data_IF_556569697476
#
_entry.id   IF_556569697476
#
_cell.length_a   1.000
_cell.length_b   1.000
_cell.length_c   1.000
_cell.angle_alpha   90.00
_cell.angle_beta   90.00
_cell.angle_gamma   90.00
#
_symmetry.space_group_name_H-M   'P 1'
#
loop_
_entity.id
_entity.type
_entity.pdbx_description
1 polymer ?
#
# COMPACT_ATOMS: atom_id res chain seq x y z
N UNK A 1 7.39 3.76 -1.91
CA UNK A 1 8.76 3.51 -1.89
C UNK A 1 9.00 2.25 -1.35
N UNK A 2 8.51 2.09 0.21
CA UNK A 2 8.32 0.95 1.06
C UNK A 2 8.54 -0.32 0.06
N UNK A 3 7.07 -0.62 -0.33
CA UNK A 3 7.57 -2.39 -1.17
C UNK A 3 8.51 -1.77 -1.66
N UNK A 4 8.63 -1.03 -2.78
CA UNK A 4 9.99 -1.47 -3.45
C UNK A 4 11.30 -2.10 -2.90
N UNK A 5 11.37 -1.24 -1.91
CA UNK A 5 12.73 -1.51 -0.85
C UNK A 5 12.46 -3.11 -0.48
N UNK A 6 11.27 -3.42 -0.35
CA UNK A 6 10.85 -4.94 0.31
C UNK A 6 10.81 -6.03 -0.69
N UNK A 7 11.70 -5.15 -1.91
CA UNK A 7 11.61 -6.34 -2.76
C UNK A 7 10.83 -6.17 -3.95
N UNK A 8 9.64 -5.89 -4.03
CA UNK A 8 8.56 -6.01 -5.21
C UNK A 8 8.35 -5.42 -6.08
N UNK A 9 8.06 -6.14 -7.22
CA UNK A 9 7.49 -5.09 -8.41
C UNK A 9 6.41 -4.40 -7.91
N UNK A 10 6.33 -3.13 -8.17
CA UNK A 10 5.04 -2.13 -7.96
C UNK A 10 4.09 -1.50 -8.77
N UNK A 11 2.97 -1.89 -9.40
CA UNK A 11 2.11 -1.05 -10.05
C UNK A 11 1.30 -0.26 -9.41
N UNK A 12 2.06 1.19 -10.13
CA UNK A 12 1.89 2.09 -9.00
C UNK A 12 0.13 3.17 -9.79
N UNK A 13 -0.69 2.86 -9.18
CA UNK A 13 -1.92 3.42 -9.97
C UNK A 13 -2.38 4.71 -9.31
N UNK A 14 -2.28 6.12 -10.56
CA UNK A 14 -2.60 7.21 -9.22
C UNK A 14 -3.20 8.07 -10.11
N UNK A 15 -3.79 9.51 -9.41
CA UNK A 15 -4.52 10.08 -10.13
C UNK A 15 -4.19 11.18 -10.99
N UNK A 16 -4.12 11.54 -11.88
CA UNK A 16 -3.74 12.62 -12.51
C UNK A 16 -3.36 13.99 -11.25
N UNK A 17 -2.38 14.12 -11.89
CA UNK A 17 -1.64 15.54 -10.41
C UNK A 17 -2.03 14.79 -9.50
N UNK A 18 -2.10 13.30 -9.11
CA UNK A 18 -1.72 13.37 -7.22
C UNK A 18 -0.39 12.86 -6.71
N UNK A 19 0.43 13.00 -5.86
CA UNK A 19 1.80 12.75 -5.29
C UNK A 19 1.91 11.51 -6.08
N UNK A 20 3.38 11.41 -6.61
CA UNK A 20 4.20 10.30 -7.04
C UNK A 20 5.06 9.69 -6.20
N UNK A 21 5.54 8.39 -6.45
CA UNK A 21 6.44 7.77 -5.57
C UNK A 21 7.69 8.66 -5.64
N UNK A 22 8.98 8.94 -5.03
CA UNK A 22 10.32 9.71 -5.49
C UNK A 22 10.28 11.48 -5.92
N UNK A 23 8.77 11.74 -6.22
CA UNK A 23 8.35 13.22 -6.16
C UNK A 23 8.33 13.86 -5.10
N UNK A 24 8.07 13.31 -3.87
CA UNK A 24 7.73 14.12 -2.26
C UNK A 24 9.25 15.03 -2.23
N UNK A 25 10.16 14.18 -2.09
CA UNK A 25 11.61 14.35 -2.19
C UNK A 25 12.20 15.71 -3.04
N UNK A 26 11.84 15.38 -4.40
CA UNK A 26 11.71 16.46 -5.27
C UNK A 26 11.10 18.41 -4.84
N UNK A 27 9.95 17.94 -4.30
CA UNK A 27 9.04 19.24 -3.81
C UNK A 27 10.11 20.31 -3.35
N UNK A 28 11.17 19.82 -2.25
CA UNK A 28 11.95 20.47 -1.42
C UNK A 28 12.53 21.15 -2.50
N UNK A 29 12.65 20.39 -3.50
CA UNK A 29 13.75 21.99 -4.56
C UNK A 29 13.43 22.93 -4.97
N UNK A 30 12.04 23.00 -5.08
CA UNK A 30 11.30 24.28 -5.13
C UNK A 30 11.26 25.27 -4.34
N UNK A 31 11.84 25.08 -3.30
CA UNK A 31 11.49 26.31 -2.13
C UNK A 31 12.87 26.79 -1.42
N UNK A 32 13.91 26.18 -1.57
CA UNK A 32 15.08 26.61 -0.66
C UNK A 32 16.61 26.07 -1.35
N UNK A 33 17.55 27.15 -2.01
CA UNK A 33 18.77 26.58 -2.49
C UNK A 33 19.27 26.31 -1.20
N UNK A 34 19.48 25.25 -0.64
CA UNK A 34 20.26 24.33 0.80
C UNK A 34 20.74 23.54 0.05
N UNK A 35 22.35 23.21 0.25
CA UNK A 35 23.17 22.31 -0.19
C UNK A 35 23.05 20.64 0.26
N UNK A 36 22.09 20.85 1.48
CA UNK A 36 21.76 19.68 2.04
C UNK A 36 20.51 19.27 1.14
N UNK A 37 19.50 20.24 1.01
CA UNK A 37 18.55 19.83 0.53
C UNK A 37 18.90 19.20 -1.61
N UNK A 38 19.59 19.49 -2.05
CA UNK A 38 20.93 18.97 -3.32
C UNK A 38 21.03 17.47 -2.91
N UNK A 39 21.80 17.56 -2.20
CA UNK A 39 22.05 15.76 -2.00
C UNK A 39 21.07 14.95 -1.64
N UNK A 40 19.40 15.17 -0.68
CA UNK A 40 18.29 14.78 -0.31
C UNK A 40 18.08 14.10 -1.85
N UNK A 41 17.91 15.26 -2.80
CA UNK A 41 16.98 14.74 -4.01
C UNK A 41 18.28 13.90 -4.99
N UNK A 42 19.55 14.44 -4.98
CA UNK A 42 20.17 13.48 -5.42
C UNK A 42 19.83 11.65 -5.27
N UNK A 43 20.25 11.80 -4.04
CA UNK A 43 19.84 10.29 -3.32
C UNK A 43 18.24 9.64 -3.49
N UNK A 44 17.87 10.57 -4.04
CA UNK A 44 16.43 10.09 -4.42
C UNK A 44 15.99 9.88 -6.17
N UNK A 45 16.44 10.57 -6.32
CA UNK A 45 17.04 10.82 -8.21
C UNK A 45 17.31 9.10 -8.87
N UNK A 46 18.59 8.81 -7.60
CA UNK A 46 19.31 7.55 -8.20
C UNK A 46 18.90 6.64 -7.76
N UNK A 47 17.97 6.27 -6.73
CA UNK A 47 16.98 5.25 -6.28
C UNK A 47 16.25 5.21 -7.34
N UNK A 48 15.36 6.41 -7.99
CA UNK A 48 14.21 6.29 -8.99
C UNK A 48 15.09 5.77 -10.08
N UNK A 49 16.27 6.18 -10.54
CA UNK A 49 16.57 5.35 -11.84
C UNK A 49 17.45 4.20 -11.72
N UNK A 50 17.70 3.77 -10.32
CA UNK A 50 17.54 2.34 -10.04
C UNK A 50 16.38 1.28 -10.36
N UNK A 51 15.53 1.62 -9.73
CA UNK A 51 14.05 1.05 -10.27
C UNK A 51 13.13 1.60 -11.22
N UNK A 52 14.06 2.27 -12.09
CA UNK A 52 13.29 2.38 -13.32
C UNK A 52 14.01 1.30 -14.27
N UNK A 53 15.82 1.28 -14.46
CA UNK A 53 16.69 0.52 -15.30
C UNK A 53 16.07 -1.05 -15.06
N UNK A 54 15.94 -1.72 -13.24
CA UNK A 54 15.14 -2.69 -13.47
C UNK A 54 13.60 -2.78 -13.51
N UNK A 55 13.07 -2.44 -14.17
CA UNK A 55 11.18 -2.25 -14.33
C UNK A 55 10.81 -2.54 -13.07
N UNK A 56 10.75 -2.19 -11.86
CA UNK A 56 10.15 -2.15 -10.86
C UNK A 56 9.07 -1.39 -10.60
N UNK A 57 8.95 -0.57 -10.95
CA UNK A 57 7.60 0.23 -10.86
C UNK A 57 7.15 0.14 -12.04
N UNK A 58 6.24 0.39 -12.15
CA UNK A 58 5.35 0.82 -13.49
C UNK A 58 4.17 1.51 -12.96
N UNK A 59 4.07 3.00 -13.26
CA UNK A 59 3.33 3.72 -13.49
C UNK A 59 2.33 3.89 -14.15
N UNK A 60 1.06 4.17 -13.56
CA UNK A 60 -0.72 4.39 -13.97
C UNK A 60 -1.08 5.02 -14.24
N UNK A 61 -1.74 5.93 -14.67
CA UNK A 61 -2.53 7.38 -14.57
C UNK A 61 -3.73 7.03 -14.81
N UNK A 62 -4.38 8.12 -14.18
CA UNK A 62 -5.65 7.73 -14.42
C UNK A 62 -6.81 9.21 -13.95
N UNK A 63 -7.22 9.75 -14.70
CA UNK A 63 -8.00 10.96 -14.26
C UNK A 63 -9.67 10.44 -14.35
N UNK A 64 -10.09 9.73 -14.93
CA UNK A 64 -11.77 9.53 -14.43
C UNK A 64 -11.72 7.87 -13.82
N UNK A 65 -12.96 7.68 -13.07
CA UNK A 65 -13.80 6.70 -12.50
C UNK A 65 -13.33 5.30 -13.65
N UNK A 66 -14.04 5.39 -14.71
CA UNK A 66 -14.08 4.28 -16.05
C UNK A 66 -12.95 3.70 -16.06
N UNK A 67 -11.65 5.03 -16.08
CA UNK A 67 -9.84 4.49 -16.28
C UNK A 67 -9.69 3.77 -15.27
N UNK A 68 -9.76 4.23 -13.92
CA UNK A 68 -9.50 3.21 -12.89
C UNK A 68 -10.20 2.12 -12.85
N UNK A 69 -11.45 1.46 -12.94
CA UNK A 69 -11.82 0.57 -12.86
C UNK A 69 -11.48 -0.37 -14.19
N UNK A 70 -11.34 -0.04 -15.41
CA UNK A 70 -10.47 -0.52 -16.74
C UNK A 70 -9.08 -1.12 -15.92
N UNK A 71 -8.38 0.05 -15.67
CA UNK A 71 -7.24 0.01 -15.14
C UNK A 71 -6.78 -1.19 -14.06
N UNK A 72 -7.63 -1.14 -12.96
CA UNK A 72 -7.97 -2.28 -11.90
C UNK A 72 -8.22 -3.56 -12.45
N UNK A 73 -9.58 -3.94 -13.40
CA UNK A 73 -9.75 -4.95 -14.06
C UNK A 73 -8.59 -5.35 -14.50
N UNK A 74 -7.70 -4.92 -15.69
CA UNK A 74 -6.76 -4.89 -16.27
C UNK A 74 -5.92 -6.20 -15.66
N UNK A 75 -5.11 -4.88 -14.17
CA UNK A 75 -4.33 -5.57 -13.30
C UNK A 75 -4.49 -6.85 -12.84
N UNK A 76 -5.61 -7.02 -12.27
CA UNK A 76 -6.57 -8.08 -11.83
C UNK A 76 -6.69 -9.56 -12.72
N UNK A 77 -6.63 -9.58 -13.52
CA UNK A 77 -6.70 -9.81 -14.67
C UNK A 77 -5.32 -10.61 -15.17
N UNK A 78 -4.54 -9.62 -15.73
CA UNK A 78 -2.55 -9.51 -15.14
C UNK A 78 -1.85 -10.28 -14.55
N UNK A 79 -2.66 -10.47 -13.20
CA UNK A 79 -2.23 -10.92 -11.78
C UNK A 79 -2.63 -12.42 -11.42
N UNK A 80 -3.66 -12.44 -12.47
CA UNK A 80 -4.09 -14.10 -12.61
C UNK A 80 -3.20 -15.14 -12.45
N UNK A 81 -2.33 -15.29 -13.34
CA UNK A 81 -1.34 -16.07 -13.56
C UNK A 81 -0.74 -16.34 -12.47
N UNK A 82 0.27 -15.03 -11.66
CA UNK A 82 0.96 -15.21 -11.04
C UNK A 82 0.13 -15.42 -9.33
N UNK A 83 -1.12 -15.17 -8.81
CA UNK A 83 -1.33 -16.02 -8.11
C UNK A 83 -1.03 -15.49 -6.59
N UNK A 84 -0.52 -16.39 -5.85
CA UNK A 84 -0.25 -16.56 -4.52
C UNK A 84 0.87 -15.47 -3.77
N UNK A 85 1.93 -15.17 -4.85
CA UNK A 85 2.91 -14.26 -4.46
C UNK A 85 2.93 -12.53 -4.64
N UNK A 86 1.23 -12.46 -5.72
CA UNK A 86 0.81 -11.12 -6.19
C UNK A 86 -0.11 -10.97 -4.87
N UNK A 87 -0.40 -9.06 -4.55
CA UNK A 87 -1.58 -8.86 -3.60
C UNK A 87 -1.81 -7.68 -4.28
N UNK A 88 -2.80 -7.27 -3.87
CA UNK A 88 -3.73 -5.90 -4.57
C UNK A 88 -3.71 -5.60 -3.03
N UNK A 89 -3.35 -3.90 -3.01
CA UNK A 89 -3.48 -3.06 -2.33
C UNK A 89 -4.03 -1.50 -2.45
N UNK A 90 -5.25 -1.80 -1.93
CA UNK A 90 -6.15 -0.68 -2.15
C UNK A 90 -6.10 0.49 -0.92
N UNK A 91 -5.72 2.05 -1.07
CA UNK A 91 -5.09 2.72 -0.32
C UNK A 91 -6.60 3.84 -0.54
N UNK A 92 -7.83 3.55 -1.20
CA UNK A 92 -8.54 4.80 -1.16
C UNK A 92 -10.35 4.12 -1.23
N UNK A 93 -11.05 5.38 -1.01
CA UNK A 93 -12.59 5.06 -0.47
C UNK A 93 -13.42 4.19 -1.68
N UNK A 94 -13.07 3.44 -2.77
CA UNK A 94 -14.05 2.83 -4.03
C UNK A 94 -14.42 1.87 -3.43
N UNK A 95 -14.52 1.46 -2.18
CA UNK A 95 -14.88 0.13 -1.54
C UNK A 95 -16.10 -1.01 -1.62
N UNK A 96 -16.63 -0.66 -1.59
CA UNK A 96 -18.41 -1.25 -1.41
C UNK A 96 -18.48 -2.36 -3.10
N UNK A 97 -18.22 -1.73 -4.16
CA UNK A 97 -18.21 -2.25 -5.43
C UNK A 97 -16.84 -2.78 -6.12
N UNK A 98 -15.64 -2.19 -5.91
CA UNK A 98 -14.74 -2.58 -6.76
C UNK A 98 -13.80 -4.43 -5.91
N UNK A 99 -14.25 -4.39 -4.45
CA UNK A 99 -13.81 -5.64 -3.75
C UNK A 99 -14.38 -6.90 -4.05
N UNK A 100 -15.72 -6.93 -3.92
CA UNK A 100 -16.20 -8.02 -5.17
C UNK A 100 -16.14 -8.12 -5.97
N UNK A 101 -15.67 -7.47 -7.20
CA UNK A 101 -15.38 -7.27 -8.53
C UNK A 101 -13.75 -7.81 -8.51
N UNK A 102 -12.70 -7.70 -8.11
CA UNK A 102 -11.47 -8.07 -7.63
C UNK A 102 -11.52 -9.53 -6.96
N UNK A 103 -12.37 -10.07 -6.38
CA UNK A 103 -12.13 -11.74 -5.70
C UNK A 103 -13.07 -12.30 -7.33
N UNK A 104 -13.60 -11.99 -8.07
CA UNK A 104 -14.11 -12.42 -9.41
C UNK A 104 -12.89 -12.48 -10.38
N UNK A 105 -12.35 -11.53 -10.87
CA UNK A 105 -11.35 -11.50 -11.53
C UNK A 105 -10.07 -11.73 -11.26
N UNK A 106 -9.66 -11.83 -10.32
CA UNK A 106 -8.33 -12.72 -9.27
C UNK A 106 -8.66 -13.51 -7.81
N UNK A 107 -9.20 -14.60 -8.09
CA UNK A 107 -9.47 -15.44 -7.11
C UNK A 107 -8.20 -15.83 -6.19
N UNK A 108 -6.68 -15.95 -6.77
CA UNK A 108 -5.65 -16.38 -6.61
C UNK A 108 -4.96 -15.11 -6.01
N UNK A 109 -4.77 -14.00 -5.93
CA UNK A 109 -4.12 -13.03 -5.52
C UNK A 109 -4.98 -12.63 -4.27
N UNK A 110 -4.04 -12.09 -3.10
CA UNK A 110 -5.01 -11.67 -1.88
C UNK A 110 -5.40 -10.00 -2.07
N UNK A 111 -6.07 -9.61 -1.47
CA UNK A 111 -6.51 -8.41 -1.78
C UNK A 111 -6.35 -7.32 -0.37
N UNK A 112 -5.92 -6.46 -0.45
CA UNK A 112 -5.36 -5.62 0.71
C UNK A 112 -6.24 -4.49 0.89
N UNK A 113 -7.22 -4.00 2.00
CA UNK A 113 -7.75 -2.64 1.72
C UNK A 113 -7.56 -1.89 2.67
N UNK A 114 -7.25 -0.70 3.03
CA UNK A 114 -6.83 0.26 3.71
C UNK A 114 -8.07 0.81 3.81
N UNK A 115 -8.55 0.59 5.23
CA UNK A 115 -9.98 1.61 6.33
C UNK A 115 -9.20 2.44 6.72
N UNK A 116 -9.67 4.24 6.30
CA UNK A 116 -9.71 4.84 7.30
C UNK A 116 -10.68 4.61 8.17
N UNK A 117 -10.76 4.61 9.79
CA UNK A 117 -11.06 3.84 10.92
C UNK A 117 -11.46 5.83 10.95
N UNK A 118 -12.44 5.63 10.99
CA UNK A 118 -13.14 7.42 12.04
C UNK A 118 -13.14 7.00 13.52
N UNK A 119 -13.62 8.36 14.25
CA UNK A 119 -13.66 8.01 15.87
C UNK A 119 -14.22 7.31 16.27
N UNK A 120 -14.86 6.12 15.62
CA UNK A 120 -15.44 4.65 16.02
C UNK A 120 -14.50 3.58 16.14
N UNK A 121 -15.00 2.57 17.01
CA UNK A 121 -14.21 0.89 17.31
C UNK A 121 -13.88 0.83 16.01
N UNK A 122 -12.90 0.44 15.69
CA UNK A 122 -12.26 -0.57 14.70
C UNK A 122 -13.35 -1.95 14.79
N UNK A 123 -14.61 -1.90 14.32
CA UNK A 123 -15.28 -3.48 14.15
C UNK A 123 -13.93 -4.05 13.53
N UNK A 124 -14.18 -5.43 13.41
CA UNK A 124 -13.69 -6.37 13.40
C UNK A 124 -14.14 -6.71 11.83
N UNK A 125 -13.32 -6.47 11.01
CA UNK A 125 -14.08 -6.66 9.44
C UNK A 125 -14.22 -8.00 9.54
N UNK A 126 -14.72 -8.77 10.01
CA UNK A 126 -15.23 -10.01 10.46
C UNK A 126 -16.91 -9.98 9.92
N UNK A 127 -17.85 -8.55 9.95
CA UNK A 127 -18.79 -8.21 9.32
C UNK A 127 -18.81 -8.28 8.13
N UNK A 128 -17.64 -7.06 7.64
CA UNK A 128 -17.61 -6.91 6.19
C UNK A 128 -17.42 -7.73 5.43
N UNK A 129 -16.37 -8.57 5.69
CA UNK A 129 -15.62 -9.93 5.19
C UNK A 129 -16.29 -10.89 5.40
N UNK A 130 -17.94 -11.06 5.72
CA UNK A 130 -18.64 -12.37 5.01
C UNK A 130 -19.47 -12.62 3.85
N UNK A 131 -18.25 -12.69 3.03
CA UNK A 131 -18.44 -13.27 1.35
C UNK A 131 -17.66 -12.74 0.42
N UNK A 132 -17.13 -11.83 1.04
CA UNK A 132 -15.65 -11.17 0.30
C UNK A 132 -13.93 -12.29 0.59
N UNK A 133 -13.37 -12.65 -0.35
CA UNK A 133 -12.14 -13.40 -0.35
C UNK A 133 -10.99 -12.09 -0.15
N UNK A 134 -11.74 -11.16 0.63
CA UNK A 134 -10.38 -10.23 1.17
C UNK A 134 -9.65 -11.35 2.47
N UNK A 135 -8.43 -10.72 2.72
CA UNK A 135 -7.36 -11.22 3.44
C UNK A 135 -6.66 -10.49 4.29
N UNK A 136 -6.61 -9.17 4.51
CA UNK A 136 -6.17 -8.58 5.20
C UNK A 136 -6.83 -6.76 4.90
N UNK A 137 -6.91 -6.74 6.46
CA UNK A 137 -7.67 -5.07 6.27
C UNK A 137 -6.62 -4.11 7.11
N UNK A 138 -6.39 -3.29 6.86
CA UNK A 138 -5.35 -2.75 7.40
C UNK A 138 -6.39 -1.49 7.81
N UNK A 139 -6.29 -1.29 8.83
CA UNK A 139 -7.61 0.13 9.77
C UNK A 139 -6.35 0.92 10.26
N UNK A 140 -6.59 2.45 9.25
CA UNK A 140 -5.39 3.33 10.29
C UNK A 140 -6.38 4.26 11.37
N UNK A 141 -6.33 3.94 12.83
CA UNK A 141 -7.45 4.84 13.50
C UNK A 141 -6.17 6.17 13.90
N UNK A 142 -6.50 7.36 13.33
CA UNK A 142 -6.11 8.57 13.72
C UNK A 142 -7.05 9.32 14.87
N UNK A 143 -6.64 8.77 15.56
CA UNK A 143 -7.11 9.25 17.19
C UNK A 143 -5.61 10.86 17.10
N UNK A 144 -6.51 11.83 17.51
CA UNK A 144 -5.63 13.49 17.74
C UNK A 144 -4.76 13.07 18.64
N UNK A 145 -4.12 11.79 19.56
CA UNK A 145 -2.60 12.04 20.50
C UNK A 145 -2.04 11.14 20.35
N UNK A 146 -2.45 9.93 19.96
CA UNK A 146 -1.56 8.57 19.04
C UNK A 146 -1.94 7.85 18.38
N UNK A 147 -1.74 8.54 17.36
CA UNK A 147 -1.49 7.82 15.76
C UNK A 147 -1.38 6.02 15.27
N UNK A 148 -2.12 5.28 15.73
CA UNK A 148 -1.97 3.82 15.50
C UNK A 148 -2.59 3.63 14.09
N UNK A 149 -1.93 2.21 13.98
CA UNK A 149 -2.94 0.92 12.69
C UNK A 149 -2.86 -0.36 13.05
N UNK A 150 -4.43 -0.66 13.08
CA UNK A 150 -4.82 -1.87 13.10
C UNK A 150 -4.75 -2.67 11.80
N UNK A 151 -4.01 -3.54 11.60
CA UNK A 151 -3.90 -4.75 11.15
C UNK A 151 -4.93 -6.09 11.34
N UNK A 152 -5.78 -6.30 10.70
CA UNK A 152 -6.80 -7.04 10.91
C UNK A 152 -6.85 -8.40 9.36
N UNK A 153 -6.64 -9.46 9.99
CA UNK A 153 -6.88 -10.54 9.16
C UNK A 153 -8.27 -11.33 9.44
N UNK A 154 -8.23 -11.87 8.57
CA UNK A 154 -9.62 -13.44 9.11
C UNK A 154 -9.07 -13.61 10.38
N UNK A 155 -8.25 -14.17 11.16
CA UNK A 155 -7.80 -15.11 11.98
C UNK A 155 -6.83 -14.34 13.20
N UNK A 156 -6.58 -13.15 12.31
CA UNK A 156 -5.14 -12.55 13.51
C UNK A 156 -6.05 -10.80 13.76
N UNK A 157 -5.08 -10.07 14.87
CA UNK A 157 -5.34 -8.74 14.40
C UNK A 157 -4.29 -8.53 15.06
N UNK A 158 -3.60 -6.92 14.81
CA UNK A 158 -2.31 -6.55 14.77
C UNK A 158 -2.38 -5.19 15.40
N UNK A 159 -2.32 -4.64 16.51
CA UNK A 159 -2.02 -3.18 16.64
C UNK A 159 -0.30 -2.75 16.54
N UNK A 160 -0.30 -1.80 15.97
CA UNK A 160 0.73 -1.35 15.62
C UNK A 160 0.61 0.56 15.99
N UNK A 161 1.98 0.25 17.18
CA UNK A 161 2.12 1.87 17.48
C UNK A 161 3.44 2.11 17.57
N UNK A 162 3.47 3.36 16.94
CA UNK A 162 4.90 3.64 16.78
C UNK A 162 4.97 4.17 18.79
N UNK A 163 6.89 3.36 18.52
CA UNK A 163 7.42 3.94 20.23
C UNK A 163 7.60 4.85 20.13
N UNK A 164 8.09 5.86 21.40
CA UNK A 164 8.98 6.76 21.38
C UNK A 164 10.18 6.95 20.73
N UNK A 165 11.02 5.11 21.25
CA UNK A 165 11.96 5.08 20.77
C UNK A 165 12.20 5.15 19.26
N UNK A 166 10.86 4.68 18.80
CA UNK A 166 11.05 4.40 17.03
C UNK A 166 10.83 5.83 16.34
N UNK A 167 9.97 6.73 16.69
CA UNK A 167 9.92 8.05 16.65
C UNK A 167 10.95 8.77 16.80
N UNK A 168 12.16 8.65 17.78
CA UNK A 168 13.17 9.05 17.95
C UNK A 168 14.15 8.87 16.66
N UNK A 169 13.95 7.73 16.41
CA UNK A 169 14.72 7.74 14.87
C UNK A 169 14.07 7.94 13.72
N UNK A 170 13.54 8.76 13.69
CA UNK A 170 12.66 8.91 12.12
C UNK A 170 11.97 7.92 11.60
N UNK A 171 11.39 6.62 12.39
CA UNK A 171 11.05 5.93 11.45
C UNK A 171 9.49 6.27 10.91
N UNK A 172 8.84 5.97 10.09
CA UNK A 172 7.34 6.14 9.95
C UNK A 172 6.59 5.31 9.79
N UNK A 173 5.43 4.99 9.88
CA UNK A 173 4.46 3.89 10.69
C UNK A 173 4.12 3.14 9.42
N UNK A 174 4.52 3.78 8.14
CA UNK A 174 4.91 3.12 6.95
C UNK A 174 5.56 2.13 6.47
N UNK A 175 6.93 2.06 7.57
CA UNK A 175 7.79 0.94 7.30
C UNK A 175 7.22 -0.15 8.51
N UNK A 176 6.55 0.30 9.70
CA UNK A 176 6.19 -0.68 10.55
C UNK A 176 4.78 -1.85 9.92
N UNK A 177 3.63 -0.37 9.11
CA UNK A 177 2.96 -1.23 8.06
C UNK A 177 3.19 -2.10 7.24
N UNK A 178 4.36 -1.77 6.06
CA UNK A 178 4.96 -3.04 5.31
C UNK A 178 5.66 -4.07 5.56
N UNK A 179 6.89 -3.68 6.48
CA UNK A 179 7.12 -4.75 7.58
C UNK A 179 6.73 -6.16 7.62
N UNK A 180 4.89 -5.52 8.52
CA UNK A 180 3.87 -6.58 9.07
C UNK A 180 2.92 -7.31 7.97
N UNK A 181 3.02 -6.35 6.68
CA UNK A 181 2.23 -7.27 5.53
C UNK A 181 3.11 -7.75 4.69
N UNK A 182 4.49 -7.66 4.81
CA UNK A 182 5.50 -8.81 4.23
C UNK A 182 5.83 -9.85 4.34
N UNK A 183 5.86 -9.29 6.17
CA UNK A 183 6.10 -10.83 6.97
C UNK A 183 4.91 -11.84 6.54
N UNK A 184 3.46 -10.51 6.84
CA UNK A 184 2.35 -11.18 6.55
C UNK A 184 2.20 -12.43 5.02
N UNK A 185 2.50 -11.57 4.18
CA UNK A 185 2.29 -12.17 2.90
C UNK A 185 3.69 -13.43 2.28
N UNK A 186 4.54 -13.41 3.51
CA UNK A 186 5.22 -14.42 3.84
C UNK A 186 5.15 -16.01 3.91
N UNK A 187 4.30 -15.67 5.19
CA UNK A 187 3.60 -16.71 5.47
C UNK A 187 2.43 -17.34 4.83
N UNK A 188 1.80 -16.65 3.94
CA UNK A 188 0.57 -16.91 2.75
C UNK A 188 1.07 -17.91 1.61
N UNK A 189 2.45 -17.34 1.79
CA UNK A 189 3.19 -17.74 -0.10
C UNK A 189 3.73 -19.56 0.61
N UNK A 190 4.24 -19.00 1.80
CA UNK A 190 4.71 -20.72 2.03
C UNK A 190 3.66 -21.45 2.68
N UNK A 191 2.22 -21.17 3.44
CA UNK A 191 1.14 -22.20 3.48
C UNK A 191 0.60 -23.02 2.10
N UNK A 192 1.45 -23.49 1.76
CA UNK A 192 0.64 -24.90 1.09
C UNK A 192 0.09 -25.54 1.72
N UNK A 193 -1.44 -25.30 1.49
CA UNK A 193 -2.28 -26.30 1.15
C UNK A 193 -4.07 -25.37 0.78
#
# INVERSE_FOLDING_TARGET
>A
IYLLESGYAVIFRHRHRSLYPFTLGLICWTIEECEECVCVGMSVLMRYQAVNEARLLLPVEFSTLSEYLHHLKAAAQALRPIGRPCFIWLQQSIKYKSTCSLSLWSPRCRIWDFLQAGDGPVHPAGQSSAGTGQQAVVASVLDTRRGYVVVVTPYTQAKLVLTDEEASKDVEIKDSIVSNLTRAHGQIITQQD
#
